data_IF_670479178137
#
_entry.id   IF_670479178137
#
_cell.length_a   1.000
_cell.length_b   1.000
_cell.length_c   1.000
_cell.angle_alpha   90.00
_cell.angle_beta   90.00
_cell.angle_gamma   90.00
#
_symmetry.space_group_name_H-M   'P 1'
#
loop_
_entity.id
_entity.type
_entity.pdbx_description
1 polymer ?
#
# COMPACT_ATOMS: atom_id res chain seq x y z
N UNK A 1 9.63 22.23 -14.24
CA UNK A 1 9.43 21.57 -15.33
C UNK A 1 7.87 20.95 -14.73
N UNK A 2 6.46 21.33 -14.90
CA UNK A 2 5.80 20.58 -14.15
C UNK A 2 4.97 19.64 -14.55
N UNK A 3 5.00 18.52 -13.38
CA UNK A 3 4.16 17.52 -14.00
C UNK A 3 2.13 17.36 -13.73
N UNK A 4 2.43 17.48 -14.53
CA UNK A 4 0.16 17.46 -14.56
C UNK A 4 -0.17 16.17 -14.52
N UNK A 5 -0.40 15.66 -13.49
CA UNK A 5 -1.40 14.29 -13.49
C UNK A 5 -2.52 14.72 -14.17
N UNK A 6 -2.14 13.79 -15.04
CA UNK A 6 -3.52 13.45 -16.12
C UNK A 6 -4.38 12.27 -15.57
N UNK A 7 -5.36 12.98 -15.18
CA UNK A 7 -6.74 11.61 -14.90
C UNK A 7 -7.40 11.09 -15.98
N UNK A 8 -7.03 9.34 -15.71
CA UNK A 8 -7.24 8.85 -16.91
C UNK A 8 -9.15 8.80 -17.19
N UNK A 9 -9.46 9.55 -17.89
CA UNK A 9 -10.86 9.13 -17.94
C UNK A 9 -11.28 7.63 -18.81
N UNK A 10 -12.19 6.93 -17.81
CA UNK A 10 -12.18 5.56 -18.68
C UNK A 10 -12.14 5.95 -20.03
N UNK A 11 -11.69 4.95 -21.16
CA UNK A 11 -12.41 4.58 -22.20
C UNK A 11 -12.87 4.05 -22.84
N UNK A 12 -14.19 4.75 -23.12
CA UNK A 12 -15.32 3.52 -23.67
C UNK A 12 -15.32 3.05 -24.60
N UNK A 13 -14.35 2.01 -24.49
CA UNK A 13 -14.32 0.76 -25.70
C UNK A 13 -13.59 -0.32 -25.22
N UNK A 14 -14.44 -1.14 -24.21
CA UNK A 14 -13.88 -2.16 -23.47
C UNK A 14 -15.35 -3.20 -23.68
N UNK A 15 -15.37 -3.67 -25.36
CA UNK A 15 -16.27 -4.71 -25.31
C UNK A 15 -15.90 -5.57 -26.40
N UNK A 16 -14.86 -6.53 -26.53
CA UNK A 16 -14.89 -7.49 -27.21
C UNK A 16 -14.36 -8.79 -26.47
N UNK A 17 -15.20 -9.48 -25.92
CA UNK A 17 -14.58 -10.82 -25.97
C UNK A 17 -14.84 -11.67 -26.90
N UNK A 18 -14.02 -12.76 -27.29
CA UNK A 18 -13.49 -13.45 -28.04
C UNK A 18 -14.49 -14.74 -28.31
N UNK A 19 -15.73 -14.38 -27.90
CA UNK A 19 -16.96 -15.43 -27.80
C UNK A 19 -18.19 -14.84 -29.04
N UNK A 20 -17.95 -13.67 -29.23
CA UNK A 20 -19.34 -12.98 -30.04
C UNK A 20 -20.67 -13.20 -29.60
N UNK A 21 -20.87 -12.62 -28.11
CA UNK A 21 -22.00 -12.42 -27.20
C UNK A 21 -22.28 -11.06 -27.68
N UNK A 22 -23.03 -10.08 -28.01
CA UNK A 22 -23.08 -8.82 -27.65
C UNK A 22 -24.21 -9.02 -26.36
N UNK A 23 -23.71 -8.05 -25.27
CA UNK A 23 -23.91 -7.60 -24.69
C UNK A 23 -24.62 -6.51 -24.25
N UNK A 24 -26.15 -6.11 -24.36
CA UNK A 24 -26.91 -5.29 -24.22
C UNK A 24 -26.77 -4.35 -23.31
N UNK A 25 -26.76 -2.96 -23.17
CA UNK A 25 -26.32 -2.17 -22.53
C UNK A 25 -27.37 -2.04 -21.28
N UNK A 26 -26.96 -2.43 -20.19
CA UNK A 26 -28.30 -2.08 -18.99
C UNK A 26 -28.50 -0.80 -19.25
N UNK A 27 -29.81 -0.84 -19.31
CA UNK A 27 -31.05 0.25 -19.06
C UNK A 27 -31.50 1.41 -18.08
N UNK A 28 -30.77 0.64 -17.33
CA UNK A 28 -31.70 0.76 -15.69
C UNK A 28 -30.90 0.81 -14.43
N UNK A 29 -30.75 1.72 -13.73
CA UNK A 29 -30.15 1.86 -12.36
C UNK A 29 -30.62 0.58 -11.67
N UNK A 30 -31.81 0.10 -11.72
CA UNK A 30 -32.21 -1.41 -11.02
C UNK A 30 -32.06 -2.30 -11.57
N UNK A 31 -31.10 -2.38 -12.72
CA UNK A 31 -30.83 -4.21 -13.11
C UNK A 31 -29.17 -4.17 -12.53
N UNK A 32 -28.67 -2.96 -11.71
CA UNK A 32 -27.51 -2.47 -11.41
C UNK A 32 -27.51 -2.99 -9.62
N UNK A 33 -28.95 -3.26 -9.07
CA UNK A 33 -28.91 -3.43 -7.79
C UNK A 33 -29.12 -4.99 -7.75
N UNK A 34 -29.32 -6.39 -8.75
CA UNK A 34 -28.92 -7.64 -9.13
C UNK A 34 -27.94 -8.12 -8.72
N UNK A 35 -26.93 -7.55 -8.62
CA UNK A 35 -25.69 -8.15 -8.45
C UNK A 35 -25.69 -9.21 -7.04
N UNK A 36 -26.14 -9.75 -6.82
CA UNK A 36 -26.26 -10.78 -5.74
C UNK A 36 -25.13 -11.01 -5.00
N UNK A 37 -24.56 -9.85 -4.05
CA UNK A 37 -23.49 -9.58 -3.34
C UNK A 37 -23.84 -10.94 -2.07
N UNK A 38 -23.53 -12.19 -2.38
CA UNK A 38 -23.37 -13.41 -1.82
C UNK A 38 -22.77 -12.79 -0.17
N UNK A 39 -23.64 -12.49 0.74
CA UNK A 39 -23.37 -12.55 2.27
C UNK A 39 -21.78 -13.03 2.38
N UNK A 40 -20.87 -12.63 2.81
CA UNK A 40 -19.87 -12.90 3.07
C UNK A 40 -20.46 -13.39 4.83
N UNK A 41 -19.95 -14.96 4.95
CA UNK A 41 -20.74 -15.00 5.96
C UNK A 41 -19.66 -14.99 7.33
N UNK A 42 -20.96 -13.68 7.91
CA UNK A 42 -20.59 -12.55 9.16
C UNK A 42 -20.82 -13.61 10.42
N UNK A 43 -19.24 -14.23 10.53
CA UNK A 43 -18.71 -15.22 11.56
C UNK A 43 -18.54 -13.72 13.00
N UNK A 44 -19.35 -13.78 14.05
CA UNK A 44 -19.48 -13.09 14.76
C UNK A 44 -18.40 -13.10 15.51
N UNK A 45 -17.52 -11.37 15.19
CA UNK A 45 -15.91 -11.81 15.53
C UNK A 45 -16.73 -11.98 17.11
N UNK A 46 -15.53 -13.08 17.48
CA UNK A 46 -14.83 -13.06 18.95
C UNK A 46 -15.09 -11.83 19.70
N UNK A 47 -15.43 -11.53 20.86
CA UNK A 47 -15.06 -10.24 21.11
C UNK A 47 -13.79 -10.10 21.91
N UNK A 48 -13.22 -9.20 20.92
CA UNK A 48 -11.93 -8.60 21.21
C UNK A 48 -11.31 -7.93 23.03
N UNK A 49 -11.60 -8.86 23.82
CA UNK A 49 -11.64 -8.94 25.06
C UNK A 49 -9.63 -8.47 25.65
N UNK A 50 -9.09 -8.51 24.22
CA UNK A 50 -7.29 -7.61 24.95
C UNK A 50 -7.67 -6.10 24.88
N UNK A 51 -7.14 -5.96 25.90
CA UNK A 51 -6.97 -4.37 26.07
C UNK A 51 -6.30 -3.46 24.82
N UNK A 52 -6.90 -2.90 24.04
CA UNK A 52 -6.36 -2.27 22.91
C UNK A 52 -5.06 -1.82 23.74
N UNK A 53 -4.01 -2.20 23.50
CA UNK A 53 -2.77 -1.90 23.69
C UNK A 53 -2.71 -0.70 23.02
N UNK A 54 -1.58 0.27 23.76
CA UNK A 54 -1.46 1.49 22.63
C UNK A 54 -0.27 0.72 21.14
N UNK A 55 -0.88 0.26 20.11
CA UNK A 55 -0.45 -0.05 19.36
C UNK A 55 0.39 0.70 18.41
N UNK A 56 1.79 1.40 19.01
CA UNK A 56 2.17 2.21 17.89
C UNK A 56 2.64 1.56 16.60
N UNK A 57 1.78 2.27 15.83
CA UNK A 57 2.13 1.83 14.07
C UNK A 57 3.66 2.49 13.31
N UNK A 58 4.56 1.71 13.18
CA UNK A 58 5.68 2.21 12.28
C UNK A 58 5.18 2.23 10.58
N UNK A 59 5.61 3.44 10.41
CA UNK A 59 5.24 3.78 8.84
C UNK A 59 6.89 4.06 8.55
N UNK A 60 7.15 3.08 7.30
CA UNK A 60 8.22 3.56 6.42
C UNK A 60 7.56 4.32 4.82
N UNK A 61 8.24 5.18 4.27
CA UNK A 61 7.61 5.50 3.18
C UNK A 61 9.15 4.94 2.39
N UNK A 62 8.99 4.68 1.36
CA UNK A 62 10.42 4.06 0.34
C UNK A 62 10.09 4.42 -1.20
N UNK A 63 11.29 4.81 -1.35
CA UNK A 63 11.59 5.61 -3.02
C UNK A 63 12.62 3.91 -3.61
N UNK A 64 12.32 4.07 -4.32
CA UNK A 64 13.30 3.27 -5.58
C UNK A 64 13.25 3.31 -6.53
N UNK A 65 14.90 3.75 -6.75
CA UNK A 65 15.05 4.47 -8.17
C UNK A 65 16.27 3.75 -9.18
N UNK A 66 16.25 3.47 -10.15
CA UNK A 66 17.08 2.98 -10.84
C UNK A 66 16.98 1.50 -10.95
N UNK A 67 15.78 0.56 -10.95
CA UNK A 67 15.29 -0.42 -10.19
C UNK A 67 15.58 -1.18 -12.11
N UNK A 68 14.92 -2.45 -11.89
CA UNK A 68 14.88 -3.41 -13.08
C UNK A 68 13.27 -2.96 -13.59
N UNK A 69 13.42 -2.46 -14.78
CA UNK A 69 12.09 -2.14 -15.21
C UNK A 69 11.24 -3.40 -15.74
N UNK A 70 12.02 -4.45 -16.64
CA UNK A 70 11.11 -5.74 -16.64
C UNK A 70 10.13 -6.07 -15.38
N UNK A 71 11.50 -6.11 -14.18
CA UNK A 71 10.87 -6.42 -13.20
C UNK A 71 9.18 -5.23 -12.83
N UNK A 72 9.51 -4.30 -12.71
CA UNK A 72 8.78 -3.24 -12.53
C UNK A 72 7.49 -3.23 -13.13
N UNK A 73 7.26 -3.78 -14.15
CA UNK A 73 6.11 -4.36 -15.05
C UNK A 73 5.29 -5.55 -15.19
N UNK A 74 6.44 -6.17 -14.90
CA UNK A 74 5.75 -7.80 -14.26
C UNK A 74 4.97 -8.02 -12.68
N UNK A 75 3.64 -7.94 -13.46
CA UNK A 75 2.35 -7.95 -12.41
C UNK A 75 2.91 -9.34 -11.27
N UNK A 76 3.29 -10.38 -11.86
CA UNK A 76 3.28 -11.54 -10.82
C UNK A 76 4.40 -11.83 -9.75
N UNK A 77 5.81 -11.33 -10.62
CA UNK A 77 6.74 -10.59 -9.76
C UNK A 77 6.24 -9.88 -8.60
N UNK A 78 5.80 -8.49 -8.94
CA UNK A 78 5.22 -7.41 -8.29
C UNK A 78 4.58 -8.25 -6.95
N UNK A 79 3.19 -9.27 -6.95
CA UNK A 79 3.06 -9.76 -6.23
C UNK A 79 3.86 -10.36 -5.34
N UNK A 80 4.34 -11.36 -5.78
CA UNK A 80 5.55 -12.39 -4.98
C UNK A 80 6.47 -11.78 -4.07
N UNK A 81 6.98 -10.22 -4.83
CA UNK A 81 7.96 -9.22 -3.99
C UNK A 81 7.11 -8.89 -2.53
N UNK A 82 5.65 -8.08 -2.74
CA UNK A 82 4.76 -7.58 -2.13
C UNK A 82 4.94 -9.06 -0.76
N UNK A 83 4.21 -10.00 -1.23
CA UNK A 83 3.89 -11.27 -0.36
C UNK A 83 5.51 -11.71 0.41
N UNK A 84 6.32 -11.81 -0.03
CA UNK A 84 7.79 -11.85 0.79
C UNK A 84 8.14 -10.73 1.25
N UNK A 85 8.31 -9.28 0.77
CA UNK A 85 8.32 -8.77 2.18
C UNK A 85 7.02 -8.79 2.98
N UNK A 86 5.81 -8.53 2.90
CA UNK A 86 5.48 -9.13 4.12
C UNK A 86 5.59 -10.54 5.28
N UNK A 87 5.76 -11.11 4.49
CA UNK A 87 6.54 -12.44 5.55
C UNK A 87 7.70 -11.95 6.23
N UNK A 88 8.62 -11.21 5.51
CA UNK A 88 10.24 -10.41 5.98
C UNK A 88 10.14 -9.67 6.82
N UNK A 89 8.82 -8.77 6.70
CA UNK A 89 8.63 -7.95 7.91
C UNK A 89 7.55 -9.06 9.15
N UNK A 90 7.44 -10.24 9.34
CA UNK A 90 6.75 -11.00 10.23
C UNK A 90 5.49 -10.48 10.09
N UNK A 91 4.52 -9.78 9.23
CA UNK A 91 3.47 -9.57 9.00
C UNK A 91 2.60 -10.53 8.22
N UNK A 92 1.59 -10.54 8.86
CA UNK A 92 0.23 -11.82 8.74
C UNK A 92 -0.40 -11.20 7.05
N UNK A 93 -0.06 -11.49 6.11
CA UNK A 93 -0.58 -11.38 4.92
C UNK A 93 -2.14 -12.16 4.28
N UNK A 94 -3.32 -11.04 4.40
CA UNK A 94 -5.03 -11.48 4.61
C UNK A 94 -4.99 -11.79 2.92
N UNK A 95 -5.11 -10.76 2.15
CA UNK A 95 -5.13 -10.60 1.18
C UNK A 95 -4.22 -9.90 0.02
N UNK A 96 -4.15 -9.56 -1.05
CA UNK A 96 -3.29 -9.33 -2.01
C UNK A 96 -3.96 -8.92 -3.42
N UNK A 97 -4.38 -7.39 -3.69
CA UNK A 97 -4.61 -7.23 -4.50
C UNK A 97 -3.73 -6.33 -5.94
N UNK A 98 -3.68 -6.63 -6.96
CA UNK A 98 -2.65 -5.52 -8.00
C UNK A 98 -3.46 -5.40 -8.85
N UNK A 99 -2.81 -4.72 -9.85
CA UNK A 99 -3.46 -4.08 -11.10
C UNK A 99 -2.14 -3.25 -12.53
N UNK A 100 -1.84 -4.44 -13.43
CA UNK A 100 -1.37 -3.85 -14.05
C UNK A 100 -1.92 -3.11 -15.23
N UNK A 101 -1.03 -1.58 -15.51
CA UNK A 101 -1.63 -0.79 -16.13
C UNK A 101 -1.01 -0.65 -17.53
N UNK A 102 -1.81 -0.36 -18.23
CA UNK A 102 -1.58 0.08 -19.94
C UNK A 102 -0.97 1.59 -20.11
N UNK A 103 -0.05 1.70 -21.04
CA UNK A 103 1.05 0.83 -21.80
C UNK A 103 1.69 -0.55 -20.69
N UNK A 104 2.19 0.07 -19.39
CA UNK A 104 2.83 0.04 -18.67
C UNK A 104 2.66 0.46 -16.94
N UNK A 105 3.28 0.27 -15.77
CA UNK A 105 3.21 0.11 -14.38
C UNK A 105 2.27 -0.58 -13.74
N UNK A 106 2.83 -1.00 -12.34
CA UNK A 106 1.35 -1.84 -11.78
C UNK A 106 1.41 -1.40 -10.34
N UNK A 107 0.05 -1.54 -9.79
CA UNK A 107 -0.22 -1.08 -8.47
C UNK A 107 -0.56 -2.42 -7.85
N UNK A 108 -0.01 -2.51 -6.86
CA UNK A 108 -0.18 -3.55 -5.86
C UNK A 108 -0.67 -3.33 -4.42
N UNK A 109 -1.33 -3.91 -3.15
CA UNK A 109 -1.53 -3.58 -2.07
C UNK A 109 -1.80 -5.32 -1.49
N UNK A 110 -0.73 -5.31 -0.46
CA UNK A 110 -0.95 -5.99 0.27
C UNK A 110 -1.77 -5.57 1.70
N UNK A 111 -2.75 -6.24 1.76
CA UNK A 111 -3.39 -6.54 3.52
C UNK A 111 -2.96 -6.79 4.19
N UNK A 112 -2.71 -6.80 5.27
CA UNK A 112 -1.73 -7.12 6.55
C UNK A 112 -2.94 -7.01 7.62
N UNK A 113 -2.99 -8.41 7.97
CA UNK A 113 -3.59 -8.23 9.65
C UNK A 113 -2.84 -6.88 10.52
N UNK A 114 -2.23 -6.66 10.42
CA UNK A 114 -1.03 -5.28 11.16
C UNK A 114 -1.70 -3.80 10.66
N UNK A 115 -1.76 -3.92 9.15
CA UNK A 115 -2.19 -2.53 8.42
C UNK A 115 -1.96 -2.95 6.87
N UNK A 116 -1.44 -2.61 6.51
CA UNK A 116 -0.81 -2.65 4.68
C UNK A 116 0.45 -2.09 3.80
N UNK A 117 0.98 -3.32 2.89
CA UNK A 117 1.80 -2.59 2.32
C UNK A 117 1.21 -2.02 0.63
N UNK A 118 1.78 -1.15 0.49
CA UNK A 118 1.40 -0.26 -0.82
C UNK A 118 2.19 0.00 -1.90
N UNK A 119 2.61 -0.18 -3.43
CA UNK A 119 3.00 -0.46 -4.40
C UNK A 119 3.08 0.38 -5.54
N UNK A 120 3.25 1.14 -6.42
CA UNK A 120 3.16 1.64 -7.40
C UNK A 120 4.79 1.90 -8.46
N UNK A 121 4.29 1.24 -9.11
CA UNK A 121 5.87 1.27 -10.43
C UNK A 121 5.60 2.52 -11.29
N UNK A 122 6.58 3.02 -11.73
CA UNK A 122 6.86 3.51 -13.55
C UNK A 122 8.11 2.84 -13.80
N UNK A 123 8.07 2.12 -14.84
CA UNK A 123 9.22 1.32 -15.86
C UNK A 123 9.81 1.74 -16.30
N UNK A 124 9.42 2.80 -16.74
CA UNK A 124 9.98 3.79 -18.06
C UNK A 124 10.89 4.90 -17.34
N UNK A 125 10.79 5.02 -15.81
CA UNK A 125 11.69 5.95 -15.00
C UNK A 125 12.55 5.12 -14.64
N UNK A 126 12.46 3.64 -14.37
CA UNK A 126 13.27 2.49 -13.37
C UNK A 126 12.45 2.97 -12.05
N UNK A 127 11.55 3.72 -11.34
CA UNK A 127 11.23 4.04 -10.61
C UNK A 127 9.71 3.41 -9.87
N UNK A 128 9.47 3.08 -8.23
CA UNK A 128 8.88 2.68 -7.70
C UNK A 128 8.59 3.76 -6.26
N UNK A 129 7.34 3.87 -6.12
CA UNK A 129 6.95 4.16 -4.37
C UNK A 129 6.22 3.43 -3.85
N UNK A 130 6.76 3.15 -2.31
CA UNK A 130 5.98 2.01 -1.33
C UNK A 130 5.90 2.58 -0.26
N UNK A 131 4.94 2.63 0.17
CA UNK A 131 4.17 2.40 1.87
C UNK A 131 4.48 1.36 2.60
N UNK A 132 5.14 1.20 3.60
CA UNK A 132 5.01 -0.10 4.72
C UNK A 132 4.63 0.61 5.75
N UNK A 133 3.03 0.09 6.33
CA UNK A 133 2.60 0.20 7.55
C UNK A 133 2.36 -0.74 8.38
N UNK A 134 2.94 -0.84 9.45
CA UNK A 134 2.49 -1.83 10.32
C UNK A 134 2.57 -1.50 11.50
N UNK A 135 1.28 -2.43 12.62
CA UNK A 135 1.32 -1.81 13.75
C UNK A 135 1.71 -3.28 14.33
N UNK A 136 1.88 -2.96 15.81
CA UNK A 136 2.11 -3.92 16.69
C UNK A 136 4.29 -4.50 17.02
N UNK A 137 4.38 -4.55 18.14
CA UNK A 137 6.09 -4.69 18.43
C UNK A 137 6.77 -6.17 17.70
N UNK A 138 6.28 -6.48 16.96
CA UNK A 138 6.29 -8.18 16.71
C UNK A 138 7.33 -8.04 14.86
N UNK A 139 6.37 -6.88 14.31
CA UNK A 139 6.69 -6.40 13.28
C UNK A 139 7.74 -5.63 12.54
N UNK A 140 8.71 -6.00 11.78
CA UNK A 140 9.49 -4.95 11.53
C UNK A 140 9.66 -4.30 10.06
N UNK A 141 9.08 -3.24 9.72
CA UNK A 141 8.80 -2.73 8.26
C UNK A 141 9.76 -2.52 7.27
N UNK A 142 11.12 -1.98 8.14
CA UNK A 142 12.65 -1.98 7.26
C UNK A 142 12.89 -3.16 6.98
N UNK A 143 12.68 -4.15 7.39
CA UNK A 143 12.68 -5.76 6.95
C UNK A 143 11.90 -6.04 5.28
N UNK A 144 10.89 -5.73 5.43
CA UNK A 144 9.56 -5.14 3.92
C UNK A 144 10.57 -4.91 3.21
N UNK A 145 11.11 -3.31 3.37
CA UNK A 145 11.86 -2.40 2.86
C UNK A 145 13.06 -2.62 1.79
N UNK A 146 13.87 -3.17 2.98
CA UNK A 146 15.26 -3.82 2.72
C UNK A 146 14.92 -4.83 1.92
N UNK A 147 13.82 -5.76 1.79
CA UNK A 147 13.64 -6.67 0.57
C UNK A 147 13.07 -6.24 -0.76
N UNK A 148 12.63 -5.62 -0.57
CA UNK A 148 11.94 -4.75 -1.77
C UNK A 148 13.03 -4.38 -2.65
N UNK A 149 13.71 -3.79 -2.15
CA UNK A 149 15.31 -2.56 -2.83
C UNK A 149 15.94 -3.71 -3.12
N UNK A 150 16.34 -5.26 -2.90
CA UNK A 150 17.08 -6.03 -3.07
C UNK A 150 16.26 -6.93 -4.21
N UNK A 151 14.96 -7.12 -4.28
CA UNK A 151 14.23 -7.63 -5.20
C UNK A 151 13.93 -6.59 -6.52
N UNK A 152 13.88 -5.67 -6.25
CA UNK A 152 13.68 -5.11 -7.79
C UNK A 152 15.34 -4.51 -8.14
N UNK A 153 16.13 -4.63 -7.31
CA UNK A 153 17.93 -4.18 -7.91
C UNK A 153 17.71 -3.11 -7.88
N UNK A 154 17.52 -2.15 -7.20
CA UNK A 154 17.17 -0.97 -7.02
C UNK A 154 18.81 -0.49 -6.39
N UNK A 155 19.36 0.70 -7.58
CA UNK A 155 20.59 0.98 -7.39
C UNK A 155 20.74 2.52 -6.23
N UNK A 156 19.39 3.00 -6.19
CA UNK A 156 19.34 4.19 -5.29
C UNK A 156 18.35 3.94 -4.69
N UNK A 157 17.92 4.44 -3.13
CA UNK A 157 16.67 4.56 -2.58
C UNK A 157 16.75 5.08 -1.53
N UNK A 158 15.66 6.14 -0.91
CA UNK A 158 15.72 6.97 -0.11
C UNK A 158 14.34 5.97 0.54
N UNK A 159 14.44 5.84 2.22
CA UNK A 159 13.37 5.36 2.93
C UNK A 159 13.33 6.69 4.22
N UNK A 160 12.48 7.03 4.58
CA UNK A 160 11.99 7.23 5.99
C UNK A 160 10.79 6.61 6.77
N UNK A 161 11.73 6.91 7.91
CA UNK A 161 10.50 5.59 8.94
C UNK A 161 9.99 6.69 9.56
N UNK A 162 9.04 6.90 10.18
CA UNK A 162 8.35 7.32 11.44
C UNK A 162 7.25 6.34 12.39
N UNK A 163 7.31 6.80 13.37
CA UNK A 163 5.73 6.13 14.49
C UNK A 163 4.77 6.78 14.35
N UNK A 164 3.64 6.35 14.46
CA UNK A 164 2.26 6.89 14.18
C UNK A 164 2.05 6.91 15.51
N UNK A 165 1.64 8.11 16.38
CA UNK A 165 1.29 8.25 17.95
C UNK A 165 -0.17 8.35 17.91
N UNK A 166 0.06 7.56 18.81
CA UNK A 166 -1.54 7.17 19.26
C UNK A 166 -2.15 8.37 20.58
N UNK A 167 -3.73 8.64 20.28
CA UNK A 167 -4.29 9.74 21.01
C UNK A 167 -4.10 9.81 22.46
N UNK A 168 -3.45 8.60 23.18
CA UNK A 168 -3.19 8.22 24.42
C UNK A 168 -1.67 9.29 24.53
N UNK A 169 -0.70 8.76 23.64
CA UNK A 169 0.53 9.33 23.22
C UNK A 169 0.61 10.84 23.51
N UNK A 170 -0.01 11.55 22.36
CA UNK A 170 -0.18 12.40 22.00
C UNK A 170 -1.23 13.59 23.42
N UNK A 171 -1.88 12.61 24.44
CA UNK A 171 -2.68 13.66 25.33
C UNK A 171 -1.43 13.36 26.36
N UNK A 172 -0.13 12.37 26.76
CA UNK A 172 1.00 12.07 27.64
C UNK A 172 1.44 13.12 27.18
N UNK A 173 2.19 13.94 26.07
CA UNK A 173 2.36 14.65 25.80
C UNK A 173 2.53 16.12 26.07
N UNK A 174 0.89 16.27 25.38
CA UNK A 174 0.73 17.73 25.92
C UNK A 174 0.66 17.80 27.72
N UNK A 175 0.10 17.02 28.62
CA UNK A 175 0.68 16.84 29.66
C UNK A 175 1.74 17.33 30.31
N UNK A 176 3.01 17.08 29.38
CA UNK A 176 4.24 17.49 29.92
C UNK A 176 4.80 19.03 29.69
N UNK A 177 4.30 19.67 30.68
CA UNK A 177 4.39 21.41 29.83
C UNK A 177 6.17 21.31 29.87
N UNK A 178 6.46 22.06 28.82
CA UNK A 178 8.04 22.70 28.08
C UNK A 178 9.02 22.37 28.72
N UNK A 179 9.13 20.91 28.67
CA UNK A 179 10.74 20.65 28.12
C UNK A 179 11.54 21.49 26.69
N UNK A 180 11.25 21.69 26.31
CA UNK A 180 10.98 22.52 24.57
C UNK A 180 11.52 23.99 24.46
N UNK A 181 11.40 24.82 25.67
CA UNK A 181 12.29 25.83 25.88
C UNK A 181 14.30 25.43 25.67
N UNK A 182 14.20 25.94 24.06
CA UNK A 182 16.05 25.72 24.25
C UNK A 182 16.71 25.25 23.33
N UNK A 183 16.12 24.39 22.43
CA UNK A 183 16.39 24.59 20.91
C UNK A 183 17.15 25.44 20.06
N UNK A 184 18.32 25.78 19.73
CA UNK A 184 18.97 26.97 19.64
C UNK A 184 18.48 26.38 17.73
N UNK A 185 17.37 28.01 17.46
CA UNK A 185 17.31 27.92 16.01
C UNK A 185 18.49 28.31 14.67
N UNK A 186 18.97 26.74 14.05
CA UNK A 186 20.26 27.35 12.89
C UNK A 186 19.93 28.32 12.72
N UNK A 187 21.23 29.03 11.56
CA UNK A 187 21.08 30.33 11.39
C UNK A 187 20.78 30.17 9.99
N UNK A 188 19.65 30.96 9.45
CA UNK A 188 19.60 31.28 7.85
C UNK A 188 20.75 31.61 6.65
#
# INVERSE_FOLDING_TARGET
>A
MSFAFRYFHPNPGWNTDSAGSTLTPATSLDELNELVVTPIPTATPAPITAPIADTVGKHCILELYACDCAKLDDEDFVRAALSNAALRAGATLLNLISHHFQPHGVTGLALLAESHISFHSWPESGYAAVDVFTCGDHTMPESACRVLVEEFGSRHHQLRSFRRETPAMIAALERQPAAMEGLPVPPR
#
